data_IF_743861590711
#
_entry.id   IF_743861590711
#
_cell.length_a   1.000
_cell.length_b   1.000
_cell.length_c   1.000
_cell.angle_alpha   90.00
_cell.angle_beta   90.00
_cell.angle_gamma   90.00
#
_symmetry.space_group_name_H-M   'P 1'
#
loop_
_entity.id
_entity.type
_entity.pdbx_description
1 polymer ?
#
# COMPACT_ATOMS: atom_id res chain seq x y z
N UNK A 1 -4.45 19.32 2.76
CA UNK A 1 -3.07 19.14 2.96
C UNK A 1 -2.93 18.14 1.69
N UNK A 2 -1.85 18.06 0.61
CA UNK A 2 -1.31 17.07 -0.09
C UNK A 2 -1.33 15.35 0.52
N UNK A 3 -1.40 14.55 -0.07
CA UNK A 3 -1.35 12.95 0.39
C UNK A 3 0.27 12.87 1.25
N UNK A 4 0.53 11.82 1.38
CA UNK A 4 1.60 11.65 2.15
C UNK A 4 2.27 10.99 1.10
N UNK A 5 3.80 12.31 0.74
CA UNK A 5 4.53 11.28 -0.09
C UNK A 5 5.75 10.56 0.62
N UNK A 6 5.65 9.17 -0.45
CA UNK A 6 6.93 8.10 -0.24
C UNK A 6 8.49 8.72 -0.92
N UNK A 7 8.99 9.91 -0.82
CA UNK A 7 9.90 10.19 -1.41
C UNK A 7 11.15 9.72 -0.27
N UNK A 8 10.93 9.97 0.86
CA UNK A 8 12.02 9.74 1.70
C UNK A 8 11.95 8.31 1.90
N UNK A 9 11.01 7.21 1.10
CA UNK A 9 11.09 5.89 1.67
C UNK A 9 11.76 5.61 0.41
N UNK A 10 12.27 5.70 -0.91
CA UNK A 10 12.20 5.23 -1.91
C UNK A 10 13.36 4.09 -2.01
N UNK A 11 13.94 4.54 -1.08
CA UNK A 11 15.42 4.26 -1.32
C UNK A 11 15.25 2.76 -0.27
N UNK A 12 14.64 2.38 0.66
CA UNK A 12 14.42 1.10 1.44
C UNK A 12 13.12 0.17 0.93
N UNK A 13 12.01 0.99 0.23
CA UNK A 13 10.80 0.64 0.20
C UNK A 13 10.44 -1.06 -0.44
N UNK A 14 11.22 -1.44 -1.48
CA UNK A 14 11.63 -2.22 -2.02
C UNK A 14 11.68 -3.52 -1.22
N UNK A 15 13.13 -3.30 -0.38
CA UNK A 15 13.35 -4.30 0.68
C UNK A 15 12.86 -4.50 1.63
N UNK A 16 11.74 -3.36 1.87
CA UNK A 16 10.95 -3.60 3.66
C UNK A 16 9.54 -3.62 3.06
N UNK A 17 8.85 -3.93 1.93
CA UNK A 17 7.28 -4.04 1.06
C UNK A 17 7.59 -4.58 0.06
N UNK A 18 8.54 -5.34 -0.39
CA UNK A 18 8.43 -6.30 -1.63
C UNK A 18 7.48 -8.28 -1.69
N UNK A 19 7.47 -8.67 -2.31
CA UNK A 19 6.20 -9.43 -2.00
C UNK A 19 7.57 -10.99 -2.28
N UNK A 20 6.94 -11.80 -1.62
CA UNK A 20 7.67 -13.02 -1.93
C UNK A 20 8.02 -13.30 -3.17
N UNK A 21 9.05 -13.93 -3.47
CA UNK A 21 9.21 -14.61 -5.00
C UNK A 21 7.92 -15.20 -5.28
N UNK A 22 7.47 -15.35 -6.66
CA UNK A 22 6.15 -15.78 -7.47
C UNK A 22 4.71 -15.16 -7.04
N UNK A 23 4.78 -14.58 -6.02
CA UNK A 23 3.55 -13.40 -5.63
C UNK A 23 3.02 -12.31 -6.03
N UNK A 24 3.89 -11.87 -6.44
CA UNK A 24 3.64 -10.43 -7.52
C UNK A 24 2.87 -10.78 -8.60
N UNK A 25 3.33 -12.38 -9.63
CA UNK A 25 3.06 -12.57 -10.72
C UNK A 25 1.76 -13.35 -10.30
N UNK A 26 1.29 -13.86 -9.15
CA UNK A 26 -0.08 -14.73 -8.71
C UNK A 26 -1.14 -13.90 -8.49
N UNK A 27 -0.49 -12.27 -7.53
CA UNK A 27 -1.59 -11.41 -7.91
C UNK A 27 -1.57 -11.04 -9.11
N UNK A 28 -1.15 -10.67 -9.95
CA UNK A 28 -1.35 -10.16 -10.83
C UNK A 28 -2.40 -11.00 -11.83
N UNK A 29 -1.97 -12.06 -11.69
CA UNK A 29 -3.18 -12.96 -12.44
C UNK A 29 -4.56 -13.35 -12.05
N UNK A 30 -5.06 -13.17 -10.49
CA UNK A 30 -5.69 -12.61 -9.75
C UNK A 30 -6.71 -11.94 -9.84
N UNK A 31 -5.88 -10.81 -10.31
CA UNK A 31 -6.45 -9.17 -10.26
C UNK A 31 -7.08 -9.41 -11.90
N UNK A 32 -5.89 -9.75 -13.04
CA UNK A 32 -6.66 -9.66 -14.13
C UNK A 32 -8.01 -10.58 -14.30
N UNK A 33 -8.07 -11.33 -13.77
CA UNK A 33 -8.85 -12.34 -13.47
C UNK A 33 -10.51 -12.07 -12.94
N UNK A 34 -10.07 -11.17 -11.19
CA UNK A 34 -11.16 -10.45 -10.69
C UNK A 34 -11.55 -9.20 -11.66
N UNK A 35 -10.74 -8.93 -12.75
CA UNK A 35 -11.14 -7.45 -13.32
C UNK A 35 -12.07 -8.06 -14.63
N UNK A 36 -11.72 -8.89 -14.55
CA UNK A 36 -11.69 -9.29 -16.48
C UNK A 36 -11.26 -8.80 -17.45
N UNK A 37 -9.98 -8.54 -17.11
CA UNK A 37 -9.01 -8.18 -17.99
C UNK A 37 -8.50 -8.96 -19.27
N UNK A 38 -8.26 -8.19 -20.37
CA UNK A 38 -7.86 -8.89 -21.29
C UNK A 38 -6.57 -8.05 -21.74
N UNK A 39 -5.48 -8.98 -22.31
CA UNK A 39 -4.32 -8.13 -23.39
C UNK A 39 -4.44 -6.78 -24.06
N UNK A 40 -5.82 -6.58 -24.40
CA UNK A 40 -6.20 -5.47 -24.89
C UNK A 40 -6.71 -4.30 -24.27
N UNK A 41 -6.87 -4.46 -22.84
CA UNK A 41 -7.76 -3.65 -21.64
C UNK A 41 -6.20 -2.80 -21.65
N UNK A 42 -6.75 -1.25 -21.16
CA UNK A 42 -6.20 -0.37 -20.87
C UNK A 42 -6.12 -0.28 -19.15
N UNK A 43 -5.02 -0.24 -18.36
CA UNK A 43 -5.06 -0.46 -16.84
C UNK A 43 -4.60 0.78 -16.17
N UNK A 44 -5.11 1.08 -15.49
CA UNK A 44 -4.52 2.25 -14.37
C UNK A 44 -4.23 1.88 -13.21
N UNK A 45 -3.52 2.32 -12.53
CA UNK A 45 -3.06 1.80 -11.12
C UNK A 45 -2.46 3.63 -10.12
N UNK A 46 -3.71 3.55 -9.20
CA UNK A 46 -3.64 5.12 -8.76
C UNK A 46 -2.47 4.36 -7.53
N UNK A 47 -1.54 5.15 -7.08
CA UNK A 47 -0.45 4.82 -6.17
C UNK A 47 0.05 3.85 -6.90
N UNK A 48 1.07 4.09 -7.61
CA UNK A 48 2.00 2.79 -8.56
C UNK A 48 3.56 2.83 -8.07
N UNK A 49 3.68 3.68 -6.85
CA UNK A 49 4.87 3.86 -6.31
C UNK A 49 6.43 3.35 -7.38
N UNK A 50 6.99 2.53 -6.95
CA UNK A 50 8.00 1.32 -7.06
C UNK A 50 7.40 0.86 -8.53
N UNK A 51 6.37 0.18 -8.48
CA UNK A 51 6.04 -0.56 -9.28
C UNK A 51 5.10 -1.89 -8.92
N UNK A 52 5.49 -2.36 -7.24
CA UNK A 52 5.37 -3.39 -7.02
C UNK A 52 4.37 -4.47 -7.56
N UNK A 53 3.06 -3.59 -7.64
CA UNK A 53 2.39 -3.99 -8.65
C UNK A 53 2.62 -4.05 -10.27
N UNK A 54 2.46 -2.98 -10.45
CA UNK A 54 2.63 -2.40 -11.84
C UNK A 54 3.58 -3.50 -12.78
N UNK A 55 4.42 -3.01 -11.92
CA UNK A 55 6.26 -3.92 -12.56
C UNK A 55 5.89 -5.97 -13.56
N UNK A 56 4.59 -6.38 -12.58
CA UNK A 56 4.42 -7.54 -13.33
C UNK A 56 3.30 -7.99 -14.41
N UNK A 57 2.41 -6.40 -14.22
CA UNK A 57 1.74 -6.06 -15.29
C UNK A 57 2.48 -6.04 -16.83
N UNK A 58 2.95 -5.11 -16.61
CA UNK A 58 4.15 -4.50 -18.03
C UNK A 58 4.90 -5.80 -18.62
N UNK A 59 5.43 -6.56 -17.48
CA UNK A 59 6.45 -7.66 -17.65
C UNK A 59 5.61 -8.34 -19.11
N UNK A 60 4.01 -8.77 -18.58
CA UNK A 60 2.60 -9.44 -19.31
C UNK A 60 2.36 -8.80 -20.56
N UNK A 61 3.31 -7.58 -20.52
CA UNK A 61 2.98 -7.13 -22.18
C UNK A 61 1.56 -6.30 -21.69
N UNK A 62 0.79 -6.31 -20.60
CA UNK A 62 -0.22 -5.23 -20.62
C UNK A 62 -0.01 -3.59 -20.91
N UNK A 63 -1.14 -2.51 -21.59
CA UNK A 63 -0.68 -1.51 -21.49
C UNK A 63 -1.12 -0.99 -20.19
N UNK A 64 -0.49 -0.19 -19.54
CA UNK A 64 -0.57 0.00 -18.17
C UNK A 64 -0.33 1.70 -17.70
N UNK A 65 -1.05 2.16 -17.10
CA UNK A 65 -0.67 3.63 -16.93
C UNK A 65 -0.68 3.48 -15.28
N UNK A 66 0.53 4.18 -14.30
CA UNK A 66 0.58 4.26 -13.67
C UNK A 66 0.66 6.03 -12.65
N UNK A 67 -0.15 6.18 -11.77
CA UNK A 67 -0.19 7.51 -11.24
C UNK A 67 0.30 7.59 -9.81
N UNK A 68 1.36 8.06 -9.63
CA UNK A 68 1.91 8.56 -8.17
C UNK A 68 2.54 10.10 -7.81
N UNK A 69 2.34 10.57 -6.68
CA UNK A 69 2.63 11.88 -5.73
C UNK A 69 4.18 11.14 -5.86
N UNK A 70 5.00 10.73 -5.40
CA UNK A 70 5.91 10.43 -5.43
C UNK A 70 7.49 10.28 -7.11
N UNK A 71 7.66 11.43 -6.76
CA UNK A 71 8.44 11.53 -8.47
C UNK A 71 9.75 10.36 -7.73
N UNK A 72 10.20 10.38 -6.57
CA UNK A 72 11.37 9.45 -6.24
C UNK A 72 11.11 8.12 -6.53
N UNK A 73 10.04 7.46 -5.99
CA UNK A 73 9.23 6.00 -6.24
C UNK A 73 8.82 5.80 -7.62
N UNK A 74 8.37 7.10 -8.39
CA UNK A 74 8.24 6.43 -9.58
C UNK A 74 9.75 6.19 -10.59
N UNK A 75 11.04 7.14 -9.98
CA UNK A 75 12.55 6.52 -10.65
C UNK A 75 13.05 5.37 -10.47
N UNK A 76 12.39 5.03 -9.06
CA UNK A 76 12.78 3.59 -9.17
C UNK A 76 12.42 2.73 -10.07
N UNK A 77 10.66 2.68 -9.92
CA UNK A 77 10.27 2.18 -11.16
C UNK A 77 10.59 2.08 -13.06
N UNK A 78 11.23 3.25 -12.86
CA UNK A 78 11.49 3.63 -14.42
C UNK A 78 12.98 3.18 -14.71
N UNK A 79 13.84 2.92 -13.06
CA UNK A 79 15.20 2.44 -13.09
C UNK A 79 14.89 0.78 -13.34
N UNK A 80 13.89 0.20 -12.95
CA UNK A 80 13.82 -1.52 -12.98
C UNK A 80 13.04 -1.85 -14.46
N UNK A 81 12.38 -0.53 -15.05
CA UNK A 81 11.89 -1.09 -16.40
C UNK A 81 12.77 -0.86 -17.28
N UNK A 82 13.73 0.38 -16.96
CA UNK A 82 15.46 0.15 -17.89
C UNK A 82 15.71 -0.99 -18.06
N UNK A 83 16.23 -1.57 -16.74
CA UNK A 83 17.28 -2.47 -16.52
C UNK A 83 16.71 -4.03 -17.00
N UNK A 84 15.52 -4.05 -17.02
CA UNK A 84 14.47 -5.20 -17.94
C UNK A 84 14.19 -4.81 -19.13
N UNK A 85 14.70 -3.86 -19.67
CA UNK A 85 14.39 -3.51 -21.04
C UNK A 85 13.26 -3.11 -21.41
N UNK A 86 12.22 -3.34 -20.94
CA UNK A 86 10.75 -3.17 -21.05
C UNK A 86 10.06 -2.13 -22.03
N UNK A 87 9.38 -2.31 -23.16
CA UNK A 87 8.82 -1.63 -24.41
C UNK A 87 8.44 -0.37 -23.72
N UNK A 88 8.98 1.00 -24.01
CA UNK A 88 8.27 2.29 -23.44
C UNK A 88 6.92 2.47 -23.95
N UNK A 89 6.66 2.18 -25.30
CA UNK A 89 5.14 1.85 -25.21
C UNK A 89 3.94 1.26 -24.37
N UNK A 90 4.16 0.40 -23.63
CA UNK A 90 3.54 -0.43 -23.25
C UNK A 90 3.10 0.06 -21.59
N UNK A 91 3.48 1.37 -20.91
CA UNK A 91 3.83 1.88 -19.82
C UNK A 91 3.63 3.15 -19.80
N UNK A 92 3.27 3.83 -19.19
CA UNK A 92 2.59 5.98 -19.17
C UNK A 92 3.07 6.07 -17.45
N UNK A 93 4.08 6.47 -16.77
CA UNK A 93 3.82 7.20 -15.82
C UNK A 93 3.64 8.79 -15.35
N UNK A 94 3.03 8.97 -14.73
CA UNK A 94 2.20 10.07 -14.51
C UNK A 94 2.64 10.19 -13.24
N UNK A 95 2.91 11.88 -12.80
CA UNK A 95 3.11 12.70 -11.66
C UNK A 95 2.31 13.47 -11.41
N UNK A 96 1.65 12.95 -10.63
CA UNK A 96 0.36 13.20 -9.76
C UNK A 96 -0.41 13.16 -8.53
N UNK A 97 -1.28 13.68 -8.58
CA UNK A 97 -2.51 13.46 -6.91
C UNK A 97 -3.20 12.63 -7.72
N UNK A 98 -3.45 12.21 -6.67
CA UNK A 98 -4.61 10.53 -6.94
C UNK A 98 -5.99 10.95 -6.86
N UNK A 99 -6.25 12.56 -5.68
CA UNK A 99 -7.29 12.87 -5.81
C UNK A 99 -7.73 13.96 -6.84
N UNK A 100 -6.75 14.10 -7.99
CA UNK A 100 -6.96 15.17 -9.23
C UNK A 100 -6.35 14.00 -10.11
N UNK A 101 -6.88 13.44 -10.96
CA UNK A 101 -6.01 12.33 -11.73
C UNK A 101 -6.06 13.30 -12.96
N UNK A 102 -4.79 13.44 -13.28
CA UNK A 102 -4.78 14.30 -14.46
C UNK A 102 -4.70 13.27 -16.20
N UNK A 103 -5.76 13.12 -15.95
CA UNK A 103 -6.53 11.61 -17.15
C UNK A 103 -7.31 12.10 -17.75
N UNK A 104 -7.94 12.06 -18.71
CA UNK A 104 -9.13 11.77 -19.62
C UNK A 104 -10.57 11.52 -19.03
N UNK A 105 -11.39 11.53 -18.79
CA UNK A 105 -12.19 10.70 -18.28
C UNK A 105 -12.85 9.49 -19.49
N UNK A 106 -13.45 8.12 -19.18
CA UNK A 106 -13.84 6.82 -19.81
C UNK A 106 -12.71 6.54 -20.91
N UNK A 107 -11.10 6.62 -20.20
CA UNK A 107 -10.49 6.17 -20.88
C UNK A 107 -9.41 5.18 -20.35
N UNK A 108 -10.05 4.14 -19.10
CA UNK A 108 -9.40 3.06 -18.93
C UNK A 108 -10.60 2.09 -19.00
N UNK A 109 -10.58 0.59 -18.90
CA UNK A 109 -10.53 -0.35 -18.64
C UNK A 109 -11.42 -1.06 -17.34
N UNK A 110 -10.03 -0.78 -16.34
CA UNK A 110 -9.64 -1.18 -14.96
C UNK A 110 -9.17 -0.49 -14.30
N UNK A 111 -9.01 0.27 -13.17
CA UNK A 111 -8.49 0.97 -12.27
C UNK A 111 -8.19 -0.13 -11.09
N UNK A 112 -6.80 0.12 -10.40
CA UNK A 112 -6.28 -0.97 -9.54
C UNK A 112 -5.75 0.22 -8.24
N UNK A 113 -5.80 -0.04 -7.00
CA UNK A 113 -5.93 0.65 -6.30
C UNK A 113 -4.87 -0.40 -4.64
N UNK A 114 -4.01 -0.30 -4.64
CA UNK A 114 -3.40 -1.42 -3.67
C UNK A 114 -3.06 -0.48 -2.58
N UNK A 115 -3.24 -0.45 -1.16
CA UNK A 115 -2.52 0.13 -0.22
C UNK A 115 -2.43 1.32 -0.21
N UNK A 116 -3.10 2.67 -0.52
CA UNK A 116 -3.30 3.64 -0.94
C UNK A 116 -3.87 4.80 -0.12
N UNK A 117 -5.62 3.89 -0.27
CA UNK A 117 -6.41 4.71 0.30
C UNK A 117 -6.24 5.56 1.53
N UNK A 118 -5.13 4.70 2.64
CA UNK A 118 -5.16 5.23 3.93
C UNK A 118 -4.39 6.38 3.23
N UNK A 119 -3.40 6.72 2.51
CA UNK A 119 -2.55 7.89 2.71
C UNK A 119 -2.78 9.16 2.27
N UNK A 120 -4.28 8.91 1.48
CA UNK A 120 -5.09 10.23 1.11
C UNK A 120 -5.88 11.37 2.30
N UNK A 121 -6.03 12.36 2.10
CA UNK A 121 -7.22 13.46 3.17
C UNK A 121 -8.85 12.92 2.94
N UNK A 122 -8.65 12.49 1.35
CA UNK A 122 -10.05 12.38 1.29
C UNK A 122 -10.27 11.17 0.42
N UNK A 123 -10.86 9.76 1.13
CA UNK A 123 -10.51 8.42 0.22
C UNK A 123 -12.01 8.67 -1.32
N UNK A 124 -13.06 9.29 -0.77
CA UNK A 124 -14.39 9.50 -1.50
C UNK A 124 -13.40 10.47 -3.34
N UNK A 125 -13.14 11.56 -2.64
CA UNK A 125 -12.30 12.15 -4.12
C UNK A 125 -11.34 11.21 -4.62
N UNK A 126 -10.68 10.33 -4.17
CA UNK A 126 -10.12 9.48 -5.15
C UNK A 126 -10.79 7.88 -5.76
N UNK A 127 -12.25 7.43 -5.03
CA UNK A 127 -12.99 6.69 -5.51
C UNK A 127 -14.04 7.19 -6.43
N UNK A 128 -14.11 8.62 -6.87
CA UNK A 128 -14.84 9.57 -7.22
C UNK A 128 -13.86 9.43 -8.71
N UNK A 129 -13.03 9.69 -8.49
CA UNK A 129 -11.86 10.15 -9.72
C UNK A 129 -11.64 8.82 -10.60
N UNK A 130 -11.41 7.47 -9.85
CA UNK A 130 -10.86 6.33 -10.46
C UNK A 130 -12.47 5.85 -10.81
N UNK A 131 -13.85 6.46 -10.77
CA UNK A 131 -15.02 6.22 -11.73
C UNK A 131 -14.98 7.22 -12.61
N UNK A 132 -14.55 7.98 -12.50
CA UNK A 132 -14.44 9.60 -13.51
C UNK A 132 -13.58 8.75 -14.83
N UNK A 133 -12.55 8.25 -14.50
CA UNK A 133 -11.56 7.63 -15.35
C UNK A 133 -11.86 6.46 -15.80
N UNK A 134 -12.71 5.76 -15.62
CA UNK A 134 -13.48 4.43 -15.99
C UNK A 134 -14.14 4.55 -17.08
N UNK A 135 -13.98 4.00 -18.33
CA UNK A 135 -15.35 3.98 -19.47
C UNK A 135 -16.80 3.09 -18.63
N UNK A 136 -17.56 3.22 -19.12
CA UNK A 136 -18.68 2.73 -18.80
C UNK A 136 -18.66 1.31 -18.71
N UNK A 137 -18.74 0.10 -18.13
CA UNK A 137 -18.76 -1.42 -17.49
C UNK A 137 -17.30 -1.67 -17.16
N UNK A 138 -16.49 -0.63 -16.76
CA UNK A 138 -15.21 -0.91 -16.31
C UNK A 138 -15.33 -1.01 -15.06
N UNK A 139 -14.04 -1.37 -14.15
CA UNK A 139 -14.06 -2.15 -13.27
C UNK A 139 -12.87 -1.72 -12.02
N UNK A 140 -12.87 -1.51 -10.62
CA UNK A 140 -12.35 -0.89 -9.77
C UNK A 140 -11.88 -2.06 -9.33
N UNK A 141 -10.48 -2.70 -8.96
CA UNK A 141 -10.16 -3.38 -7.84
C UNK A 141 -9.45 -2.47 -6.69
N UNK A 142 -9.97 -2.81 -5.57
CA UNK A 142 -9.14 -2.10 -4.24
C UNK A 142 -8.91 -3.52 -3.85
N UNK A 143 -6.94 -3.20 -3.23
CA UNK A 143 -6.97 -4.50 -2.65
C UNK A 143 -5.90 -3.88 -1.15
N UNK A 144 -5.99 -4.66 -0.19
CA UNK A 144 -5.26 -4.77 0.46
C UNK A 144 -4.94 -5.82 1.39
N UNK A 145 -3.19 -6.35 1.95
CA UNK A 145 -2.91 -7.31 2.39
C UNK A 145 -3.86 -7.75 3.34
N UNK A 146 -4.53 -8.40 4.34
CA UNK A 146 -5.12 -8.59 5.06
C UNK A 146 -4.35 -10.05 5.98
N UNK A 147 -3.88 -9.38 7.27
CA UNK A 147 -3.26 -10.29 8.41
C UNK A 147 -4.08 -11.05 9.44
N UNK A 148 -4.19 -12.80 9.21
CA UNK A 148 -5.02 -13.48 10.12
C UNK A 148 -3.97 -13.58 11.05
N UNK A 149 -4.71 -13.09 12.24
CA UNK A 149 -3.54 -13.05 13.78
C UNK A 149 -3.70 -14.27 14.25
N UNK A 150 -2.48 -15.11 14.50
CA UNK A 150 -2.19 -16.02 15.25
C UNK A 150 -3.03 -15.82 16.87
N UNK A 151 -2.97 -16.88 17.36
CA UNK A 151 -4.07 -17.05 18.73
C UNK A 151 -3.34 -17.66 19.53
N UNK A 152 -2.33 -17.23 20.60
CA UNK A 152 -1.75 -16.37 20.70
C UNK A 152 -0.88 -15.51 19.35
N UNK A 153 -1.22 -13.94 19.70
CA UNK A 153 0.26 -13.74 18.72
C UNK A 153 1.56 -13.60 18.68
N UNK A 154 2.25 -14.17 17.86
CA UNK A 154 3.29 -14.36 17.91
C UNK A 154 4.40 -13.02 18.31
N UNK A 155 5.40 -12.83 18.77
CA UNK A 155 5.93 -11.57 19.14
C UNK A 155 6.61 -10.54 18.79
N UNK A 156 6.39 -10.76 16.90
CA UNK A 156 6.43 -9.40 15.62
C UNK A 156 5.00 -8.81 15.90
N UNK A 157 4.03 -9.27 15.95
CA UNK A 157 2.70 -8.94 15.96
C UNK A 157 2.01 -7.85 17.23
N UNK A 158 2.89 -8.66 18.52
CA UNK A 158 2.53 -7.87 19.75
C UNK A 158 3.32 -6.65 19.64
N UNK A 159 4.61 -6.39 19.02
CA UNK A 159 5.24 -4.86 18.69
C UNK A 159 4.16 -3.94 18.41
N UNK A 160 3.07 -3.97 17.70
CA UNK A 160 1.90 -3.05 17.04
C UNK A 160 1.72 -2.47 17.81
N UNK A 161 0.97 -3.72 18.65
CA UNK A 161 -0.29 -3.66 20.22
C UNK A 161 0.67 -2.73 20.90
N UNK A 162 2.21 -3.01 21.25
CA UNK A 162 2.67 -2.48 23.00
C UNK A 162 3.13 -0.75 21.85
N UNK A 163 3.21 -0.66 20.33
CA UNK A 163 3.90 0.98 20.11
C UNK A 163 2.15 1.64 19.93
N UNK A 164 1.26 1.21 19.54
CA UNK A 164 -0.28 1.63 19.78
C UNK A 164 -0.32 1.88 21.27
N UNK A 165 0.01 1.11 22.27
CA UNK A 165 -0.74 1.89 23.66
C UNK A 165 0.66 2.66 23.94
N UNK A 166 2.00 2.49 23.47
CA UNK A 166 3.09 3.84 24.38
C UNK A 166 2.52 5.26 23.48
N UNK A 167 1.78 5.37 22.22
CA UNK A 167 1.37 6.43 21.79
C UNK A 167 -0.04 6.92 22.23
N UNK A 168 -0.55 6.01 23.03
CA UNK A 168 -1.74 6.03 23.81
C UNK A 168 -1.72 7.23 25.38
N UNK A 169 -0.51 6.14 25.59
CA UNK A 169 0.06 6.86 27.02
C UNK A 169 0.93 7.82 26.60
N UNK A 170 1.32 8.28 25.32
CA UNK A 170 1.54 9.86 25.55
C UNK A 170 1.15 10.60 25.19
N UNK A 171 -0.26 10.95 24.48
CA UNK A 171 -1.28 11.65 24.50
C UNK A 171 -1.33 11.45 22.87
N UNK A 172 -0.69 11.16 21.91
CA UNK A 172 -0.91 11.20 20.63
C UNK A 172 -1.90 11.16 19.88
N UNK A 173 -2.17 11.98 19.39
CA UNK A 173 -4.04 12.15 18.97
C UNK A 173 -3.58 11.43 17.76
N UNK A 174 -5.09 10.79 16.81
CA UNK A 174 -5.41 9.62 16.04
C UNK A 174 -4.72 10.50 14.45
N UNK A 175 -4.67 11.88 14.39
CA UNK A 175 -4.37 12.35 13.08
C UNK A 175 -2.64 12.41 12.71
N UNK A 176 -1.98 12.76 13.99
CA UNK A 176 -0.97 11.87 13.69
C UNK A 176 -0.11 10.71 13.55
N UNK A 177 -1.29 9.83 13.83
CA UNK A 177 -1.58 8.34 13.52
C UNK A 177 -1.54 7.69 12.49
N UNK A 178 -1.68 8.35 11.02
CA UNK A 178 -2.30 8.22 9.90
C UNK A 178 -2.89 7.16 9.40
N UNK A 179 -1.96 6.13 9.50
CA UNK A 179 -2.13 4.80 9.23
C UNK A 179 -3.41 4.13 9.84
N UNK A 180 -3.67 4.72 10.89
CA UNK A 180 -4.95 4.03 11.66
C UNK A 180 -6.46 4.47 11.24
N UNK A 181 -6.01 5.65 10.40
CA UNK A 181 -7.77 5.80 10.05
C UNK A 181 -8.35 5.09 9.17
N UNK A 182 -7.72 4.35 8.38
CA UNK A 182 -8.46 3.00 7.67
C UNK A 182 -7.83 1.85 7.55
N UNK A 183 -8.14 1.11 8.24
CA UNK A 183 -7.57 -0.35 8.03
C UNK A 183 -7.97 -1.06 7.45
N UNK A 184 -7.74 -2.14 6.46
CA UNK A 184 -7.65 -2.93 5.43
C UNK A 184 -9.23 -2.07 4.54
N UNK A 185 -9.81 -3.42 4.22
CA UNK A 185 -10.86 -2.81 3.19
C UNK A 185 -12.28 -2.31 3.80
N UNK A 186 -11.98 -0.85 3.97
CA UNK A 186 -13.37 -0.53 4.96
C UNK A 186 -14.69 -0.64 4.26
N UNK A 187 -15.53 -0.74 4.64
CA UNK A 187 -17.24 -0.97 4.34
C UNK A 187 -17.46 0.18 3.86
N UNK A 188 -17.08 1.19 4.28
CA UNK A 188 -17.56 2.71 3.90
C UNK A 188 -16.96 2.89 2.65
N UNK A 189 -16.33 2.27 1.79
CA UNK A 189 -15.97 2.70 0.56
C UNK A 189 -16.60 1.76 -0.50
N UNK A 190 -16.90 0.26 0.06
CA UNK A 190 -18.17 -0.13 -0.59
C UNK A 190 -19.46 0.36 -0.37
N UNK A 191 -19.97 0.91 0.44
CA UNK A 191 -21.14 1.26 0.84
C UNK A 191 -21.40 2.61 -0.26
N UNK A 192 -20.20 3.70 -0.24
CA UNK A 192 -19.63 4.79 -0.90
C UNK A 192 -19.84 4.42 -2.80
N UNK A 193 -19.45 3.17 -3.20
CA UNK A 193 -19.00 3.04 -4.48
C UNK A 193 -20.99 2.37 -4.82
N UNK A 194 -21.65 1.64 -3.64
CA UNK A 194 -22.83 1.57 -4.49
C UNK A 194 -24.01 2.29 -4.06
N UNK A 195 -23.36 3.63 -3.35
CA UNK A 195 -24.49 4.48 -3.61
C UNK A 195 -24.82 5.32 -4.67
N UNK A 196 -23.11 5.01 -5.85
CA UNK A 196 -22.80 5.72 -7.00
C UNK A 196 -23.38 4.53 -8.25
N UNK A 197 -23.85 3.29 -7.45
CA UNK A 197 -24.66 2.28 -8.85
C UNK A 197 -23.63 1.22 -9.16
N UNK A 198 -22.34 1.46 -8.44
CA UNK A 198 -21.43 -0.26 -8.76
C UNK A 198 -22.27 -1.04 -7.82
N UNK A 199 -22.09 -2.73 -8.12
CA UNK A 199 -21.90 -3.61 -7.77
C UNK A 199 -20.57 -4.01 -7.22
N UNK A 200 -20.58 -4.28 -5.57
CA UNK A 200 -19.29 -4.69 -5.24
C UNK A 200 -19.53 -5.95 -4.70
N UNK A 201 -18.51 -6.72 -4.75
CA UNK A 201 -17.90 -7.68 -4.23
C UNK A 201 -16.58 -7.87 -3.35
N UNK A 202 -16.93 -8.48 -2.19
CA UNK A 202 -15.72 -8.46 -1.58
C UNK A 202 -14.13 -10.25 -1.64
N UNK A 203 -13.66 -10.05 -1.73
CA UNK A 203 -12.81 -11.98 -1.90
C UNK A 203 -11.12 -11.53 -1.79
N UNK A 204 -10.97 -12.85 -0.95
CA UNK A 204 -9.44 -12.87 -1.01
C UNK A 204 -9.33 -13.52 -2.65
N UNK A 205 -8.03 -12.83 -2.69
CA UNK A 205 -7.57 -12.63 -4.01
C UNK A 205 -6.29 -14.00 -4.18
N UNK A 206 -5.64 -13.60 -3.30
CA UNK A 206 -4.79 -14.55 -2.66
C UNK A 206 -4.21 -15.19 -1.03
N UNK A 207 -3.52 -16.44 -0.93
CA UNK A 207 -2.76 -16.34 0.26
C UNK A 207 -1.52 -16.61 0.02
N UNK A 208 -0.61 -15.87 1.01
CA UNK A 208 0.66 -16.53 0.24
C UNK A 208 1.37 -16.58 2.23
N UNK A 209 2.46 -17.06 2.60
CA UNK A 209 3.42 -16.44 3.45
C UNK A 209 4.54 -15.45 3.19
N UNK A 210 4.28 -14.89 4.41
CA UNK A 210 5.38 -13.51 4.82
C UNK A 210 6.60 -14.25 5.01
N UNK A 211 7.93 -13.44 4.67
CA UNK A 211 9.30 -13.73 4.89
C UNK A 211 9.06 -13.80 7.22
N UNK A 212 9.69 -14.62 7.51
CA UNK A 212 9.78 -14.64 8.71
C UNK A 212 10.45 -13.37 9.21
N UNK A 213 9.94 -12.70 10.40
CA UNK A 213 10.47 -11.31 11.00
C UNK A 213 10.80 -12.07 12.57
N UNK A 214 11.68 -11.43 13.08
CA UNK A 214 11.91 -11.35 14.42
C UNK A 214 10.94 -10.19 15.16
N UNK A 215 10.93 -10.12 16.28
CA UNK A 215 10.11 -8.69 17.55
C UNK A 215 10.97 -7.47 17.11
N UNK A 216 12.43 -7.80 17.12
CA UNK A 216 13.70 -6.92 16.99
C UNK A 216 14.19 -6.33 15.89
N UNK A 217 13.18 -7.39 14.82
CA UNK A 217 13.44 -6.59 13.44
C UNK A 217 11.95 -5.25 13.41
N UNK A 218 11.30 -5.65 13.91
CA UNK A 218 10.17 -5.19 13.79
C UNK A 218 10.19 -3.35 14.60
N UNK A 219 10.69 -3.76 15.71
CA UNK A 219 11.47 -2.54 16.61
C UNK A 219 12.01 -1.60 16.01
N UNK A 220 13.13 -2.52 15.41
CA UNK A 220 14.18 -1.47 14.45
C UNK A 220 13.26 -0.87 13.26
N UNK A 221 12.55 -1.44 13.06
CA UNK A 221 11.70 -0.52 11.84
C UNK A 221 11.10 0.53 12.57
N UNK A 222 10.59 0.55 13.58
CA UNK A 222 9.73 1.64 14.50
C UNK A 222 10.80 2.44 14.72
N UNK A 223 11.69 2.22 15.24
CA UNK A 223 13.19 3.25 15.72
C UNK A 223 13.05 4.25 14.59
N UNK A 224 13.59 3.40 12.91
CA UNK A 224 14.43 3.95 12.00
C UNK A 224 12.92 4.74 11.09
N UNK A 225 12.36 4.71 11.57
CA UNK A 225 10.63 4.97 11.02
C UNK A 225 10.51 4.90 9.70
N UNK A 226 10.81 3.71 9.40
CA UNK A 226 10.60 3.07 8.17
C UNK A 226 8.61 2.76 7.60
N UNK A 227 7.99 2.32 8.73
CA UNK A 227 6.21 2.82 8.70
C UNK A 227 6.17 4.18 8.44
N UNK A 228 5.17 4.49 7.68
CA UNK A 228 4.68 6.00 7.55
C UNK A 228 4.06 5.99 8.49
N UNK A 229 3.80 5.53 9.52
CA UNK A 229 2.85 6.33 10.98
C UNK A 229 3.66 7.17 11.71
N UNK A 230 4.75 6.01 11.28
CA UNK A 230 5.62 7.26 12.56
C UNK A 230 6.03 8.41 11.80
N UNK A 231 6.35 8.88 10.96
CA UNK A 231 6.44 9.84 9.88
C UNK A 231 6.11 11.19 10.06
N UNK A 232 4.51 11.63 10.88
CA UNK A 232 4.15 12.65 11.15
C UNK A 232 4.05 12.31 12.76
N UNK A 233 4.98 12.29 13.29
CA UNK A 233 4.93 12.03 15.16
C UNK A 233 6.47 12.89 15.13
N UNK A 234 6.08 14.05 16.03
CA UNK A 234 7.71 14.98 16.63
C UNK A 234 8.87 13.95 17.00
N UNK A 235 9.69 14.37 16.60
CA UNK A 235 11.23 14.10 17.38
C UNK A 235 11.46 13.47 18.46
N UNK A 236 10.71 14.17 19.54
CA UNK A 236 10.62 13.72 20.93
C UNK A 236 9.63 12.81 21.44
N UNK A 237 8.71 12.55 20.56
CA UNK A 237 7.60 11.64 21.43
C UNK A 237 7.88 10.54 20.07
N UNK A 238 8.66 10.37 19.02
CA UNK A 238 8.98 8.88 18.73
C UNK A 238 10.03 8.36 19.05
N UNK A 239 10.91 9.08 19.71
CA UNK A 239 12.55 9.11 20.16
C UNK A 239 11.69 8.34 21.64
N UNK A 240 10.89 8.87 22.42
CA UNK A 240 10.12 8.26 23.51
C UNK A 240 9.47 6.65 23.26
N UNK A 241 8.85 7.48 22.40
CA UNK A 241 7.96 5.79 22.13
C UNK A 241 8.92 4.98 21.74
N UNK A 242 10.11 5.11 20.88
CA UNK A 242 11.19 4.05 20.75
C UNK A 242 11.85 3.46 22.04
N UNK A 243 12.23 4.37 22.90
CA UNK A 243 13.03 3.98 24.12
C UNK A 243 11.45 3.20 25.10
N UNK A 244 10.13 3.49 24.84
CA UNK A 244 9.77 2.56 25.55
C UNK A 244 9.80 0.74 25.10
N UNK A 245 9.56 1.06 23.54
CA UNK A 245 9.16 -0.12 22.87
C UNK A 245 10.60 -1.12 23.02
N UNK A 246 11.63 -0.30 22.72
CA UNK A 246 12.77 -1.17 23.13
C UNK A 246 12.90 -1.51 24.55
N UNK A 247 12.35 -1.14 25.93
CA UNK A 247 12.37 -1.14 27.06
C UNK A 247 11.50 -2.58 27.09
N UNK A 248 10.68 -2.47 26.49
CA UNK A 248 9.27 -3.61 26.48
C UNK A 248 10.43 -5.13 25.84
N UNK A 249 10.67 -4.79 24.75
CA UNK A 249 11.42 -5.89 24.26
C UNK A 249 12.48 -6.31 24.97
N UNK A 250 12.98 -5.65 25.57
CA UNK A 250 13.82 -6.22 26.44
C UNK A 250 13.66 -7.09 27.98
N UNK A 251 12.32 -6.63 28.48
CA UNK A 251 11.98 -6.97 29.62
C UNK A 251 10.72 -8.03 29.63
N UNK A 252 9.80 -7.43 28.79
CA UNK A 252 8.59 -8.26 28.30
C UNK A 252 7.97 -9.30 26.91
N UNK A 253 8.95 -9.15 25.55
CA UNK A 253 9.09 -9.32 24.98
C UNK A 253 9.34 -11.45 25.09
N UNK A 254 9.24 -12.36 24.88
CA UNK A 254 9.80 -13.55 25.55
C UNK A 254 10.15 -14.39 24.61
N UNK A 255 10.79 -13.98 23.11
CA UNK A 255 11.63 -14.52 21.92
C UNK A 255 11.49 -12.88 21.41
N UNK A 256 12.34 -12.09 21.62
CA UNK A 256 12.73 -10.99 21.06
C UNK A 256 13.44 -11.28 19.53
N UNK A 257 14.12 -12.65 19.28
CA UNK A 257 14.85 -12.80 18.51
C UNK A 257 14.15 -14.20 17.53
N UNK A 258 13.49 -14.99 17.73
CA UNK A 258 12.52 -15.56 17.14
C UNK A 258 12.09 -15.37 15.81
N UNK A 259 12.30 -16.20 14.55
CA UNK A 259 11.70 -15.68 13.64
C UNK A 259 10.17 -16.60 13.35
N UNK A 260 9.31 -15.65 13.32
CA UNK A 260 7.64 -15.92 13.02
C UNK A 260 7.51 -15.75 11.71
#
# INVERSE_FOLDING_TARGET
>A
MPGVSFDRAAEYYDATRGYPPGVAERLRDALLSALGATPASRLLELGVGSGRIALPFIRAGYDYTGVDLSRAMMARLRDKLAAEALPAARYRLVAGDIMHVPLADAAFDAVIMVHVLHLVDDWRVVLDEARRVLRAGGRIALANDEHVPADPPPPPEQVWDAWSRFLDELGVPPELRRANAVRGLDERFAAHLRERGASVERRTLLTYEREPRSARDVVASYRDRIFSSCWALPDDIHAEASRRLERWLAEECPDPDGLY
#
